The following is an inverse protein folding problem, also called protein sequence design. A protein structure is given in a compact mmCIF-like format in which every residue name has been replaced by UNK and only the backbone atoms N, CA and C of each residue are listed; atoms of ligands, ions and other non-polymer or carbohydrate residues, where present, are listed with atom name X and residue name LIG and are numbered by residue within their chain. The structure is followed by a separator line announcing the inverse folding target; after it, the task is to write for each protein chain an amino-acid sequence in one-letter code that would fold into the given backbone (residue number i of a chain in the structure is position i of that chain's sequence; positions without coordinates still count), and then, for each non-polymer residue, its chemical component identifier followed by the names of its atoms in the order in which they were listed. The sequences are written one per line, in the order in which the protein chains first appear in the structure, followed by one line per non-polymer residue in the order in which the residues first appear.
data_IF_702056471985
#
_entry.id   IF_702056471985
#
_cell.length_a   1.000
_cell.length_b   1.000
_cell.length_c   1.000
_cell.angle_alpha   90.00
_cell.angle_beta   90.00
_cell.angle_gamma   90.00
#
_symmetry.space_group_name_H-M   'P 1'
#
loop_
_entity.id
_entity.type
_entity.pdbx_description
1 polymer ?
#
# COMPACT_ATOMS: atom_id res chain seq x y z
N UNK A 1 -9.04 -5.38 8.12
CA UNK A 1 -7.95 -4.42 8.71
C UNK A 1 -6.90 -5.30 8.75
N UNK A 2 -5.66 -4.65 7.93
CA UNK A 2 -4.27 -5.27 8.66
C UNK A 2 -4.21 -5.72 9.96
N UNK A 3 -3.66 -6.63 10.28
CA UNK A 3 -2.89 -7.43 11.78
C UNK A 3 -1.35 -6.99 11.46
N UNK A 4 -1.06 -5.57 11.99
CA UNK A 4 0.31 -5.01 12.65
C UNK A 4 1.25 -6.21 13.47
N UNK A 5 0.16 -6.66 14.42
CA UNK A 5 1.04 -7.59 15.57
C UNK A 5 1.27 -9.11 14.95
N UNK A 6 0.70 -9.66 14.05
CA UNK A 6 1.67 -10.91 12.80
C UNK A 6 2.92 -10.58 12.63
N UNK A 7 3.52 -11.20 12.93
CA UNK A 7 5.11 -11.10 12.27
C UNK A 7 5.63 -12.38 12.27
N UNK A 8 6.75 -12.46 11.22
CA UNK A 8 7.30 -13.36 10.74
C UNK A 8 9.27 -13.09 10.49
N UNK A 9 9.90 -14.52 10.66
CA UNK A 9 10.80 -14.06 10.19
C UNK A 9 11.67 -14.73 9.20
N UNK A 10 12.40 -13.42 8.75
CA UNK A 10 12.75 -14.40 7.07
C UNK A 10 14.00 -15.03 7.12
N UNK A 11 14.41 -15.76 6.25
CA UNK A 11 15.29 -16.65 6.14
C UNK A 11 17.00 -16.26 6.82
N UNK A 12 16.92 -14.98 7.20
CA UNK A 12 17.80 -14.09 7.10
C UNK A 12 17.69 -13.84 8.78
N UNK A 13 17.07 -13.83 9.46
CA UNK A 13 16.74 -13.85 10.64
C UNK A 13 16.08 -12.07 11.00
N UNK A 14 15.54 -11.67 10.26
CA UNK A 14 14.57 -10.52 10.52
C UNK A 14 13.53 -10.59 10.44
N UNK A 15 13.38 -9.86 11.69
CA UNK A 15 11.62 -9.51 12.14
C UNK A 15 10.97 -8.59 10.74
N UNK A 16 9.59 -8.96 10.60
CA UNK A 16 8.60 -8.31 9.53
C UNK A 16 7.11 -8.53 10.17
N UNK A 17 6.70 -7.69 9.86
CA UNK A 17 5.29 -7.38 9.77
C UNK A 17 4.78 -8.54 8.77
N UNK A 18 4.20 -9.65 8.83
CA UNK A 18 3.38 -10.41 8.27
C UNK A 18 2.88 -11.79 8.78
N UNK A 19 2.21 -11.99 7.66
CA UNK A 19 2.25 -13.81 8.03
C UNK A 19 2.73 -14.99 6.68
N UNK A 20 2.76 -16.10 7.72
CA UNK A 20 3.35 -17.04 6.64
C UNK A 20 2.64 -17.08 5.77
N UNK A 21 3.45 -18.06 4.59
CA UNK A 21 2.88 -18.27 3.06
C UNK A 21 1.54 -18.99 3.27
N UNK A 22 0.60 -18.62 2.37
CA UNK A 22 -0.56 -19.38 2.55
C UNK A 22 -0.02 -20.82 1.71
N UNK A 23 -0.55 -21.83 2.13
CA UNK A 23 -0.75 -23.25 1.36
C UNK A 23 -1.10 -23.31 0.03
N UNK A 24 -2.76 -22.08 0.00
CA UNK A 24 -3.38 -22.10 -1.29
C UNK A 24 -2.74 -21.57 -2.40
N UNK A 25 -1.25 -20.88 -2.05
CA UNK A 25 -0.46 -20.50 -2.92
C UNK A 25 0.37 -21.23 -3.30
N UNK A 26 1.04 -21.56 -4.99
CA UNK A 26 2.24 -22.31 -5.20
C UNK A 26 3.43 -21.82 -4.00
N UNK A 27 4.16 -22.64 -3.93
CA UNK A 27 5.50 -22.76 -2.62
C UNK A 27 6.78 -21.79 -3.68
N UNK A 28 6.45 -22.21 -5.01
CA UNK A 28 7.86 -21.72 -6.09
C UNK A 28 7.01 -20.72 -7.18
N UNK A 29 7.63 -19.95 -7.53
CA UNK A 29 6.83 -19.13 -8.80
C UNK A 29 7.07 -19.90 -10.23
N UNK A 30 6.38 -20.22 -10.55
CA UNK A 30 6.43 -21.04 -12.11
C UNK A 30 5.83 -20.57 -13.33
N UNK A 31 6.22 -20.39 -14.22
CA UNK A 31 5.57 -20.04 -15.25
C UNK A 31 4.29 -19.66 -16.10
N UNK A 32 3.20 -20.36 -14.82
CA UNK A 32 1.77 -20.04 -15.10
C UNK A 32 1.19 -18.74 -14.46
N UNK A 33 0.04 -18.57 -15.23
CA UNK A 33 -0.87 -17.37 -14.81
C UNK A 33 -1.60 -17.63 -13.34
N UNK A 34 -1.09 -18.04 -11.79
CA UNK A 34 -1.18 -18.37 -10.74
C UNK A 34 -1.72 -17.24 -10.25
N UNK A 35 -2.67 -17.82 -9.16
CA UNK A 35 -3.15 -16.66 -8.58
C UNK A 35 -2.29 -15.55 -7.31
N UNK A 36 -1.37 -15.51 -6.96
CA UNK A 36 -0.43 -14.50 -6.81
C UNK A 36 -0.12 -13.10 -7.77
N UNK A 37 -0.31 -14.52 -9.11
CA UNK A 37 0.20 -13.11 -10.52
C UNK A 37 -1.47 -12.11 -11.23
N UNK A 38 -2.80 -13.13 -10.37
CA UNK A 38 -3.85 -12.77 -10.46
C UNK A 38 -3.99 -11.47 -9.55
N UNK A 39 -3.86 -12.08 -8.22
CA UNK A 39 -4.00 -10.58 -7.35
C UNK A 39 -2.93 -9.88 -7.49
N UNK A 40 -1.72 -9.57 -7.71
CA UNK A 40 -0.79 -8.53 -8.07
C UNK A 40 -1.06 -7.94 -9.37
N UNK A 41 -1.68 -8.33 -10.45
CA UNK A 41 -2.37 -7.70 -11.77
C UNK A 41 -3.38 -6.69 -11.50
N UNK A 42 -4.51 -7.46 -10.55
CA UNK A 42 -5.64 -6.73 -9.77
C UNK A 42 -5.77 -5.32 -9.20
N UNK A 43 -4.30 -5.93 -8.09
CA UNK A 43 -3.64 -4.91 -7.50
C UNK A 43 -3.12 -3.37 -8.13
N UNK A 44 -2.81 -3.43 -9.72
CA UNK A 44 -2.08 -2.92 -10.35
C UNK A 44 -2.87 -2.27 -11.08
N UNK A 45 -4.19 -2.79 -11.47
CA UNK A 45 -4.93 -2.21 -12.38
C UNK A 45 -5.91 -1.28 -11.29
N UNK A 46 -6.33 -2.07 -9.92
CA UNK A 46 -6.53 -0.39 -9.42
C UNK A 46 -6.03 0.58 -8.98
N UNK A 47 -4.88 0.33 -8.85
CA UNK A 47 -3.77 1.76 -8.30
C UNK A 47 -3.91 2.57 -9.74
N UNK A 48 -4.16 1.74 -11.31
CA UNK A 48 -4.51 2.87 -12.00
C UNK A 48 -5.90 3.38 -12.36
N UNK A 49 -6.23 2.59 -12.02
CA UNK A 49 -7.77 3.23 -11.98
C UNK A 49 -8.13 4.40 -10.58
N UNK A 50 -7.72 4.44 -9.70
CA UNK A 50 -7.56 5.40 -8.71
C UNK A 50 -6.91 6.44 -9.12
N UNK A 51 -5.81 6.60 -9.76
CA UNK A 51 -4.94 7.61 -10.13
C UNK A 51 -5.69 7.98 -11.15
N UNK A 52 -6.35 7.73 -12.02
CA UNK A 52 -7.02 7.57 -13.21
C UNK A 52 -8.43 8.65 -13.22
N UNK A 53 -8.69 7.98 -11.70
CA UNK A 53 -9.92 8.98 -11.67
C UNK A 53 -9.79 10.17 -10.52
N UNK A 54 -8.77 9.95 -9.87
CA UNK A 54 -8.10 11.29 -8.75
C UNK A 54 -7.75 12.06 -10.50
N UNK A 55 -6.90 11.83 -11.44
CA UNK A 55 -6.81 13.09 -12.21
C UNK A 55 -8.05 13.68 -12.73
N UNK A 56 -9.16 12.90 -13.33
CA UNK A 56 -10.41 13.27 -14.14
C UNK A 56 -11.32 13.86 -13.19
N UNK A 57 -11.29 13.95 -12.06
CA UNK A 57 -12.40 14.10 -11.25
C UNK A 57 -11.77 15.66 -11.11
N UNK A 58 -10.49 16.01 -10.94
CA UNK A 58 -10.45 17.83 -10.66
C UNK A 58 -11.22 19.05 -11.18
N UNK A 59 -11.17 18.10 -12.45
CA UNK A 59 -11.91 19.13 -13.42
C UNK A 59 -13.36 18.64 -14.23
N UNK A 60 -14.11 18.27 -13.24
CA UNK A 60 -15.47 18.23 -13.11
C UNK A 60 -16.67 19.36 -13.12
N UNK A 61 -17.08 19.90 -13.64
CA UNK A 61 -17.84 21.28 -13.62
C UNK A 61 -19.31 20.92 -12.81
N UNK A 62 -19.73 19.69 -13.83
CA UNK A 62 -20.98 19.66 -13.03
C UNK A 62 -21.05 18.58 -11.67
N UNK A 63 -21.76 18.97 -10.81
CA UNK A 63 -21.98 18.69 -9.37
C UNK A 63 -21.99 17.50 -9.30
N UNK A 64 -23.70 17.08 -10.03
CA UNK A 64 -23.94 15.48 -9.85
C UNK A 64 -23.01 14.73 -10.29
N UNK A 65 -21.95 14.99 -11.36
CA UNK A 65 -20.98 14.06 -11.84
C UNK A 65 -19.85 14.24 -11.12
N UNK A 66 -19.30 14.92 -10.68
CA UNK A 66 -18.25 15.17 -9.76
C UNK A 66 -18.64 14.31 -8.39
N UNK A 67 -19.91 14.32 -8.23
CA UNK A 67 -20.63 13.62 -6.50
C UNK A 67 -19.85 12.21 -7.13
N UNK A 68 -20.66 11.68 -8.35
CA UNK A 68 -20.91 10.04 -8.30
C UNK A 68 -19.26 10.09 -8.74
N UNK A 69 -18.64 10.39 -9.52
CA UNK A 69 -17.24 10.17 -10.03
C UNK A 69 -16.38 9.76 -8.57
N UNK A 70 -16.29 10.98 -7.68
CA UNK A 70 -16.05 10.48 -6.05
C UNK A 70 -16.14 9.53 -5.19
N UNK A 71 -17.44 9.54 -5.38
CA UNK A 71 -18.13 8.59 -4.65
C UNK A 71 -17.30 7.18 -5.34
N UNK A 72 -17.69 6.76 -6.69
CA UNK A 72 -16.77 5.62 -7.26
C UNK A 72 -15.34 5.78 -7.00
N UNK A 73 -14.77 6.41 -6.81
CA UNK A 73 -13.30 6.58 -6.46
C UNK A 73 -13.28 6.13 -5.04
N UNK A 74 -14.28 6.33 -4.06
CA UNK A 74 -13.97 6.20 -2.71
C UNK A 74 -14.14 4.75 -2.62
N UNK A 75 -15.33 3.98 -3.55
CA UNK A 75 -15.43 2.25 -3.32
C UNK A 75 -14.22 1.76 -3.85
N UNK A 76 -13.02 2.07 -4.93
CA UNK A 76 -12.75 1.59 -5.41
C UNK A 76 -11.41 1.32 -4.76
N UNK A 77 -11.19 2.78 -4.20
CA UNK A 77 -10.23 2.68 -2.53
C UNK A 77 -10.05 2.01 -1.78
N UNK A 78 -11.66 1.71 -1.60
CA UNK A 78 -12.14 0.25 -0.04
C UNK A 78 -12.02 -0.91 -1.08
N UNK A 79 -12.04 -1.22 -2.33
CA UNK A 79 -11.75 -2.62 -2.95
C UNK A 79 -10.53 -2.66 -2.72
N UNK A 80 -9.34 -1.64 -2.96
CA UNK A 80 -8.38 -2.06 -2.93
C UNK A 80 -7.42 -2.34 -1.77
N UNK A 81 -7.86 -1.45 -0.91
CA UNK A 81 -7.65 -1.79 0.40
C UNK A 81 -8.38 -3.58 0.97
N UNK A 82 -9.51 -3.62 1.07
CA UNK A 82 -10.02 -4.98 0.96
C UNK A 82 -8.87 -6.05 0.15
N UNK A 83 -8.67 -5.98 -1.08
CA UNK A 83 -7.63 -6.87 -1.69
C UNK A 83 -6.07 -7.08 -0.89
N UNK A 84 -5.58 -5.70 -0.95
CA UNK A 84 -4.22 -5.81 -0.29
C UNK A 84 -4.56 -6.32 0.89
N UNK A 85 -5.28 -6.41 1.77
CA UNK A 85 -5.68 -6.92 3.07
C UNK A 85 -5.68 -8.72 3.05
N UNK A 86 -6.49 -9.19 2.17
CA UNK A 86 -6.42 -10.80 1.24
C UNK A 86 -4.59 -10.72 1.09
N UNK A 87 -4.32 -9.97 0.36
CA UNK A 87 -2.56 -10.59 -0.06
C UNK A 87 -2.03 -10.58 0.88
N UNK A 88 -1.77 -9.84 2.19
CA UNK A 88 -1.16 -9.94 3.28
C UNK A 88 -1.58 -10.93 4.30
N UNK A 89 -2.85 -11.77 4.25
CA UNK A 89 -3.35 -13.00 5.17
C UNK A 89 -2.79 -13.74 3.86
N UNK A 90 -2.86 -13.90 2.83
CA UNK A 90 -2.19 -14.93 2.66
C UNK A 90 -0.50 -14.74 2.71
N UNK A 91 -0.12 -14.07 3.22
CA UNK A 91 1.44 -14.03 3.19
C UNK A 91 2.20 -13.42 2.16
N UNK A 92 1.92 -12.95 1.00
CA UNK A 92 2.40 -12.23 -0.02
C UNK A 92 2.78 -10.85 0.11
N UNK A 93 2.56 -10.12 1.21
CA UNK A 93 3.13 -9.04 1.67
C UNK A 93 3.84 -8.72 3.39
N UNK A 94 4.73 -8.33 3.33
CA UNK A 94 5.17 -8.09 4.69
C UNK A 94 6.29 -6.44 4.61
N UNK A 95 6.16 -6.10 5.57
CA UNK A 95 6.65 -4.73 5.80
C UNK A 95 7.89 -5.15 7.13
N UNK A 96 9.17 -4.60 7.03
CA UNK A 96 10.23 -4.38 8.25
C UNK A 96 9.74 -3.52 9.38
N UNK A 97 9.62 -4.28 10.52
CA UNK A 97 9.35 -3.66 11.50
C UNK A 97 10.48 -2.20 11.71
N UNK A 98 10.12 -0.80 11.75
CA UNK A 98 11.15 0.11 12.00
C UNK A 98 11.49 -0.29 13.47
N UNK A 99 12.12 0.25 13.41
CA UNK A 99 13.33 0.24 15.00
C UNK A 99 12.54 1.90 15.36
N UNK A 100 12.75 1.69 17.04
CA UNK A 100 12.34 3.70 17.05
C UNK A 100 13.43 4.37 16.88
N UNK A 101 15.07 4.05 16.92
CA UNK A 101 16.17 4.43 15.69
C UNK A 101 15.85 5.16 15.21
N UNK A 102 15.16 4.14 13.96
CA UNK A 102 15.26 4.54 12.28
C UNK A 102 14.02 5.16 12.20
N UNK A 103 13.10 5.67 13.12
CA UNK A 103 12.05 6.37 13.17
C UNK A 103 12.82 7.95 13.52
N UNK A 104 13.48 7.79 14.34
CA UNK A 104 14.48 8.75 15.01
C UNK A 104 15.38 9.47 13.60
N UNK A 105 15.77 8.75 13.36
CA UNK A 105 16.72 9.49 12.38
C UNK A 105 15.78 9.68 11.07
N UNK A 106 14.76 8.84 10.82
CA UNK A 106 13.95 9.84 9.76
C UNK A 106 13.25 10.69 10.02
N UNK A 107 13.27 11.32 11.14
CA UNK A 107 12.71 12.51 11.84
C UNK A 107 13.70 13.41 11.94
N UNK A 108 15.01 13.45 12.34
CA UNK A 108 15.90 14.12 12.36
C UNK A 108 16.28 14.61 11.21
N UNK A 109 16.60 13.69 10.20
CA UNK A 109 16.67 14.14 8.70
C UNK A 109 15.60 14.74 7.96
N UNK A 110 14.14 14.68 8.18
CA UNK A 110 12.98 15.65 7.93
C UNK A 110 13.39 17.36 8.18
N UNK A 111 13.62 17.05 9.89
CA UNK A 111 13.94 18.00 10.74
C UNK A 111 14.85 19.00 10.58
N UNK A 112 15.64 18.48 9.73
CA UNK A 112 17.15 19.18 9.06
C UNK A 112 16.49 19.96 7.81
N UNK A 113 15.55 19.14 6.74
CA UNK A 113 15.02 20.09 5.88
C UNK A 113 14.44 21.37 5.53
N UNK A 114 14.03 21.76 6.94
CA UNK A 114 13.49 23.11 7.65
C UNK A 114 14.48 24.17 7.35
N UNK A 115 15.78 23.86 7.18
CA UNK A 115 16.56 24.95 7.00
C UNK A 115 16.51 25.26 5.70
N UNK A 116 15.82 24.49 4.64
CA UNK A 116 15.47 24.80 3.20
C UNK A 116 14.53 25.75 3.07
N UNK A 117 13.47 26.09 4.25
CA UNK A 117 12.58 27.03 3.93
C UNK A 117 12.47 28.02 3.53
N UNK A 118 12.02 29.08 2.38
CA UNK A 118 12.57 30.55 2.11
C UNK A 118 12.20 31.62 3.18
N UNK A 119 11.56 31.14 4.10
CA UNK A 119 11.47 32.50 5.16
C UNK A 119 11.82 31.28 6.72
N UNK A 120 12.99 31.91 7.65
CA UNK A 120 12.89 31.76 8.88
C UNK A 120 11.87 32.08 9.71
N UNK A 121 11.79 30.86 10.50
CA UNK A 121 10.58 30.85 11.22
C UNK A 121 11.17 32.46 12.22
N UNK A 122 10.62 33.43 12.23
CA UNK A 122 10.65 34.68 13.03
C UNK A 122 9.69 34.43 14.35
#
# INVERSE_FOLDING_TARGET
MIDNTSTVTSPFGVQKIGKGKSPVLPKEKDSSYNLRDRLNDTLSSEKYIIESYTTGSKEILCEKLYTLVNNNLNSIKQLHRHLFEEIFNLGEYQADLATQQQVDDALDMFTKYQAQFPYSQS
#
